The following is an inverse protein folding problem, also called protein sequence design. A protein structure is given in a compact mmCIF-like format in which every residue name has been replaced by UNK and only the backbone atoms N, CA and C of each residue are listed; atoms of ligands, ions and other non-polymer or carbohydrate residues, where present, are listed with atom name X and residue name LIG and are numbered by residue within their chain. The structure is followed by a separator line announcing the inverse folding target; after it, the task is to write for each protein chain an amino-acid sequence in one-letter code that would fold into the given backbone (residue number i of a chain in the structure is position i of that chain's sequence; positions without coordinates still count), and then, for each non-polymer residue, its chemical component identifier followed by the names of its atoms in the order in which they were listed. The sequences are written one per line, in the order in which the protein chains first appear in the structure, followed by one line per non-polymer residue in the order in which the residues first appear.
data_IF_288797517529
#
_entry.id   IF_288797517529
#
_cell.length_a   1.000
_cell.length_b   1.000
_cell.length_c   1.000
_cell.angle_alpha   90.00
_cell.angle_beta   90.00
_cell.angle_gamma   90.00
#
_symmetry.space_group_name_H-M   'P 1'
#
loop_
_entity.id
_entity.type
_entity.pdbx_description
1 polymer ?
#
# COMPACT_ATOMS: atom_id res chain seq x y z
N UNK A 1 -22.43 16.61 -5.68
CA UNK A 1 -22.33 15.71 -6.70
C UNK A 1 -21.31 15.90 -7.77
N UNK A 2 -20.57 14.48 -7.39
CA UNK A 2 -19.64 15.23 -8.35
C UNK A 2 -20.19 14.57 -9.87
N UNK A 3 -20.07 15.46 -10.83
CA UNK A 3 -20.78 14.82 -11.83
C UNK A 3 -19.91 14.70 -12.96
N UNK A 4 -19.60 13.16 -13.78
CA UNK A 4 -18.89 12.48 -14.52
C UNK A 4 -18.38 13.61 -15.94
N UNK A 5 -17.61 13.64 -15.89
CA UNK A 5 -17.08 14.98 -17.39
C UNK A 5 -18.29 14.39 -18.76
N UNK A 6 -18.70 13.11 -18.85
CA UNK A 6 -19.54 13.36 -19.67
C UNK A 6 -20.55 13.18 -19.59
N UNK A 7 -21.25 13.74 -18.23
CA UNK A 7 -22.64 14.29 -18.28
C UNK A 7 -22.81 15.92 -18.06
N UNK A 8 -21.50 16.36 -17.80
CA UNK A 8 -21.35 18.15 -18.21
C UNK A 8 -21.77 18.57 -19.85
N UNK A 9 -21.11 17.37 -20.73
CA UNK A 9 -21.05 17.87 -22.05
C UNK A 9 -22.56 18.29 -22.24
N UNK A 10 -23.24 17.17 -21.96
CA UNK A 10 -25.27 17.26 -22.57
C UNK A 10 -25.02 18.66 -21.90
N UNK A 11 -25.08 19.49 -21.08
CA UNK A 11 -25.42 20.95 -20.78
C UNK A 11 -24.62 22.07 -21.87
N UNK A 12 -23.66 21.81 -22.33
CA UNK A 12 -23.30 22.89 -22.83
C UNK A 12 -23.21 23.10 -24.35
N UNK A 13 -23.44 24.70 -25.00
CA UNK A 13 -23.79 24.83 -26.57
C UNK A 13 -23.52 23.19 -27.19
N UNK A 14 -24.19 23.12 -28.32
CA UNK A 14 -24.20 22.11 -29.34
C UNK A 14 -22.70 21.93 -30.06
N UNK A 15 -22.45 23.81 -30.63
CA UNK A 15 -20.86 23.96 -30.89
C UNK A 15 -19.59 23.61 -30.46
N UNK A 16 -20.04 23.84 -29.16
CA UNK A 16 -18.69 23.33 -27.80
C UNK A 16 -18.82 21.54 -27.92
N UNK A 17 -20.21 20.90 -27.65
CA UNK A 17 -20.05 19.58 -27.51
C UNK A 17 -18.96 19.19 -28.59
N UNK A 18 -19.71 19.97 -30.19
CA UNK A 18 -18.86 18.91 -31.27
C UNK A 18 -17.29 18.86 -31.17
N UNK A 19 -17.11 20.53 -31.21
CA UNK A 19 -15.59 20.89 -30.70
C UNK A 19 -14.77 19.67 -29.82
N UNK A 20 -15.78 19.42 -28.89
CA UNK A 20 -15.19 18.32 -27.51
C UNK A 20 -14.76 16.86 -27.96
N UNK A 21 -16.17 16.47 -28.67
CA UNK A 21 -15.96 14.90 -29.00
C UNK A 21 -15.03 14.73 -30.65
N UNK A 22 -14.93 16.16 -30.97
CA UNK A 22 -14.29 15.19 -32.77
C UNK A 22 -12.43 15.91 -31.90
N UNK A 23 -12.35 16.71 -30.94
CA UNK A 23 -11.03 16.44 -30.22
C UNK A 23 -10.54 15.41 -29.19
N UNK A 24 -11.92 14.63 -29.14
CA UNK A 24 -11.93 13.27 -28.13
C UNK A 24 -10.91 12.04 -29.54
N UNK A 25 -11.96 12.35 -30.26
CA UNK A 25 -11.58 10.99 -31.65
C UNK A 25 -10.21 11.55 -32.32
N UNK A 26 -9.59 12.70 -32.23
CA UNK A 26 -8.59 12.68 -32.84
C UNK A 26 -7.42 12.35 -31.91
N UNK A 27 -7.85 12.44 -30.51
CA UNK A 27 -6.72 12.21 -29.72
C UNK A 27 -6.76 10.86 -29.41
N UNK A 28 -8.08 9.98 -29.59
CA UNK A 28 -8.20 8.33 -29.54
C UNK A 28 -7.55 7.52 -30.92
N UNK A 29 -7.69 8.47 -32.19
CA UNK A 29 -6.73 7.84 -33.58
C UNK A 29 -5.21 7.80 -33.36
N UNK A 30 -5.07 9.36 -32.52
CA UNK A 30 -3.26 9.38 -32.59
C UNK A 30 -2.50 9.12 -31.57
N UNK A 31 -3.70 8.01 -30.26
CA UNK A 31 -3.12 7.18 -29.54
C UNK A 31 -2.93 5.60 -30.04
N UNK A 32 -3.99 5.49 -30.99
CA UNK A 32 -4.08 4.00 -31.72
C UNK A 32 -2.68 3.73 -32.79
N UNK A 33 -2.48 5.26 -33.59
CA UNK A 33 -1.37 4.84 -34.40
C UNK A 33 -0.14 5.03 -33.90
N UNK A 34 -0.16 5.34 -32.14
CA UNK A 34 1.44 5.55 -31.83
C UNK A 34 0.95 3.61 -31.02
N UNK A 35 0.45 3.25 -30.79
CA UNK A 35 -0.02 2.17 -30.26
C UNK A 35 0.76 0.74 -31.19
N UNK A 36 -0.23 1.40 -32.75
CA UNK A 36 0.37 0.29 -33.72
C UNK A 36 1.64 0.33 -34.01
N UNK A 37 2.38 1.83 -34.22
CA UNK A 37 3.51 1.82 -34.67
C UNK A 37 4.87 1.04 -33.37
N UNK A 38 4.41 1.89 -32.28
CA UNK A 38 5.25 0.77 -31.14
C UNK A 38 4.98 -0.66 -31.40
N UNK A 39 3.92 -1.00 -31.64
CA UNK A 39 3.67 -2.90 -31.69
C UNK A 39 4.70 -3.50 -33.00
N UNK A 40 4.76 -2.20 -34.20
CA UNK A 40 5.10 -2.50 -35.50
C UNK A 40 6.84 -2.73 -35.57
N UNK A 41 7.04 -1.41 -34.31
CA UNK A 41 8.66 -1.26 -34.27
C UNK A 41 9.28 -2.44 -33.32
N UNK A 42 8.58 -2.76 -32.20
CA UNK A 42 8.96 -4.06 -31.42
C UNK A 42 9.14 -5.29 -32.21
N UNK A 43 8.12 -5.31 -33.08
CA UNK A 43 8.04 -6.91 -34.08
C UNK A 43 9.57 -6.83 -34.93
N UNK A 44 9.85 -5.63 -35.59
CA UNK A 44 10.36 -5.02 -36.53
C UNK A 44 12.04 -5.68 -35.74
N UNK A 45 12.09 -5.08 -34.85
CA UNK A 45 12.96 -5.45 -34.16
C UNK A 45 13.58 -6.70 -33.66
N UNK A 46 12.52 -7.54 -32.95
CA UNK A 46 12.22 -8.49 -32.67
C UNK A 46 12.67 -9.68 -33.85
N UNK A 47 12.33 -9.49 -34.55
CA UNK A 47 12.45 -10.43 -36.69
C UNK A 47 14.11 -10.30 -37.11
N UNK A 48 14.23 -8.69 -36.65
CA UNK A 48 15.72 -8.54 -36.91
C UNK A 48 16.89 -8.69 -35.88
N UNK A 49 16.55 -9.11 -34.75
CA UNK A 49 17.04 -9.75 -33.81
C UNK A 49 17.63 -11.50 -34.15
N UNK A 50 15.92 -12.12 -34.68
CA UNK A 50 16.15 -13.53 -34.70
C UNK A 50 16.72 -14.16 -36.15
N UNK A 51 16.89 -13.03 -36.96
CA UNK A 51 17.57 -13.04 -38.56
C UNK A 51 19.15 -13.20 -38.31
N UNK A 52 19.41 -12.50 -37.08
CA UNK A 52 20.88 -11.88 -36.94
C UNK A 52 21.32 -12.85 -36.10
N UNK A 53 20.68 -14.00 -34.96
CA UNK A 53 21.05 -14.76 -34.39
C UNK A 53 21.39 -15.93 -35.39
N UNK A 54 20.37 -16.16 -36.30
CA UNK A 54 19.86 -17.64 -37.26
C UNK A 54 21.75 -17.65 -38.21
N UNK A 55 21.59 -16.50 -38.74
CA UNK A 55 22.63 -16.51 -40.37
C UNK A 55 23.85 -15.88 -39.89
N UNK A 56 24.91 -16.95 -39.37
CA UNK A 56 26.24 -15.85 -38.75
C UNK A 56 26.89 -15.28 -39.84
N UNK A 57 26.92 -15.20 -40.71
CA UNK A 57 27.79 -13.87 -41.68
C UNK A 57 26.53 -12.81 -41.82
N UNK A 58 25.38 -12.62 -41.51
CA UNK A 58 24.85 -10.98 -40.47
C UNK A 58 25.54 -10.81 -39.71
N UNK A 59 25.55 -11.61 -39.05
CA UNK A 59 26.15 -10.96 -37.49
C UNK A 59 27.63 -10.37 -37.70
N UNK A 60 28.64 -11.17 -38.20
CA UNK A 60 29.90 -10.46 -38.78
C UNK A 60 29.66 -9.10 -40.05
N UNK A 61 28.89 -9.19 -40.28
CA UNK A 61 28.57 -7.90 -41.42
C UNK A 61 28.49 -6.43 -40.11
N UNK A 62 27.07 -6.89 -39.48
CA UNK A 62 26.82 -5.82 -38.47
C UNK A 62 27.66 -5.47 -37.53
N UNK A 63 28.29 -6.68 -37.06
CA UNK A 63 29.55 -5.74 -36.47
C UNK A 63 30.75 -4.77 -37.02
N UNK A 64 30.65 -5.27 -38.64
CA UNK A 64 31.78 -4.36 -39.27
C UNK A 64 31.46 -3.32 -39.76
N UNK A 65 30.14 -2.87 -39.73
CA UNK A 65 29.47 -1.46 -39.95
C UNK A 65 29.11 -0.59 -38.55
N UNK A 66 28.82 -1.22 -37.36
CA UNK A 66 29.32 -0.45 -36.44
C UNK A 66 30.07 -0.39 -35.92
N UNK A 67 31.02 -0.04 -36.31
CA UNK A 67 32.36 0.27 -35.92
C UNK A 67 32.54 -0.30 -34.28
N UNK A 68 32.00 -1.41 -33.86
CA UNK A 68 32.19 -1.72 -32.31
C UNK A 68 33.03 -2.32 -32.13
N UNK A 69 34.24 -1.85 -31.44
CA UNK A 69 35.23 -1.93 -30.65
C UNK A 69 34.88 -2.73 -29.54
N UNK A 70 35.63 -3.83 -29.26
CA UNK A 70 35.12 -4.75 -28.29
C UNK A 70 35.09 -3.98 -27.03
N UNK A 71 34.29 -3.55 -26.73
CA UNK A 71 34.33 -2.01 -25.52
C UNK A 71 34.75 -3.49 -24.02
N UNK A 72 35.87 -3.64 -23.52
CA UNK A 72 35.68 -3.70 -22.20
C UNK A 72 35.37 -2.71 -21.60
N UNK A 73 33.87 -2.77 -21.11
CA UNK A 73 33.44 -1.45 -19.98
C UNK A 73 32.21 -0.84 -20.73
N UNK A 74 31.40 -1.19 -20.84
CA UNK A 74 29.89 -0.85 -21.05
C UNK A 74 29.21 -1.88 -20.04
N UNK A 75 29.39 -0.73 -18.96
CA UNK A 75 28.24 -0.99 -18.21
C UNK A 75 26.96 -0.72 -18.15
N UNK A 76 26.56 -1.25 -19.05
CA UNK A 76 25.14 -1.56 -19.13
C UNK A 76 24.80 -1.53 -17.12
N UNK A 77 24.88 -0.02 -16.54
CA UNK A 77 23.96 0.21 -15.37
C UNK A 77 22.37 0.32 -15.89
N UNK A 78 22.18 -0.71 -16.22
CA UNK A 78 20.60 -1.01 -15.79
C UNK A 78 20.13 -0.62 -14.27
N UNK A 79 19.82 0.32 -13.91
CA UNK A 79 19.08 0.57 -12.73
C UNK A 79 17.87 -0.74 -12.44
N UNK A 80 18.25 -1.76 -12.36
CA UNK A 80 17.47 -2.82 -12.77
C UNK A 80 17.66 -3.85 -11.47
N UNK A 81 18.66 -3.33 -10.78
CA UNK A 81 19.55 -4.29 -9.94
C UNK A 81 19.78 -3.34 -8.49
N UNK A 82 18.76 -2.17 -8.23
CA UNK A 82 18.59 -2.13 -6.97
C UNK A 82 17.64 -1.92 -6.86
N UNK A 83 16.90 -2.59 -5.87
CA UNK A 83 15.46 -2.68 -5.32
C UNK A 83 14.84 -1.52 -5.41
N UNK A 84 13.74 -1.30 -5.96
CA UNK A 84 12.80 0.25 -5.49
C UNK A 84 12.78 0.43 -4.53
N UNK A 85 12.54 1.60 -3.65
CA UNK A 85 12.73 1.92 -2.35
C UNK A 85 11.75 0.99 -1.23
N UNK A 86 10.72 1.14 -3.09
CA UNK A 86 9.23 0.76 -2.37
C UNK A 86 9.54 -0.71 -2.09
N UNK A 87 10.15 -1.60 -2.68
CA UNK A 87 10.45 -3.07 -2.66
C UNK A 87 11.13 -3.49 -1.43
N UNK A 88 11.94 -2.24 -1.06
CA UNK A 88 13.76 -2.50 0.44
C UNK A 88 12.30 -2.29 1.21
N UNK A 89 11.24 -1.62 1.55
CA UNK A 89 10.50 -1.46 2.72
C UNK A 89 10.14 -2.66 2.77
N UNK A 90 9.45 -2.91 1.64
CA UNK A 90 8.25 -4.65 1.86
C UNK A 90 9.21 -5.85 1.87
N UNK A 91 10.54 -5.96 1.51
CA UNK A 91 11.86 -6.55 2.12
C UNK A 91 12.03 -6.76 3.29
N UNK A 92 12.31 -5.55 3.93
CA UNK A 92 12.30 -5.47 5.44
C UNK A 92 11.18 -5.68 6.14
N UNK A 93 10.12 -5.42 6.14
CA UNK A 93 9.02 -5.94 6.26
C UNK A 93 8.66 -7.33 6.47
N UNK A 94 8.57 -8.02 5.27
CA UNK A 94 9.09 -9.57 5.36
C UNK A 94 10.12 -9.94 6.00
N UNK A 95 11.14 -9.82 6.40
CA UNK A 95 12.40 -10.38 6.90
C UNK A 95 11.96 -10.28 8.08
N UNK A 96 11.52 -9.04 8.53
CA UNK A 96 11.06 -9.27 10.33
C UNK A 96 10.01 -9.94 10.44
N UNK A 97 9.11 -9.71 10.07
CA UNK A 97 8.09 -11.03 10.12
C UNK A 97 8.62 -12.30 9.82
N UNK A 98 9.28 -12.88 9.07
CA UNK A 98 10.18 -14.26 9.01
C UNK A 98 10.86 -14.59 10.14
N UNK A 99 11.67 -13.59 10.69
CA UNK A 99 12.36 -13.80 11.75
C UNK A 99 11.46 -13.91 13.37
N UNK A 100 9.98 -13.12 13.18
CA UNK A 100 9.42 -13.56 14.33
C UNK A 100 8.76 -15.16 14.13
N UNK A 101 8.74 -15.74 12.88
CA UNK A 101 7.73 -16.78 12.44
C UNK A 101 6.62 -16.64 12.03
N UNK A 102 6.44 -15.10 12.05
CA UNK A 102 5.01 -15.18 11.84
C UNK A 102 4.56 -15.34 10.21
N UNK A 103 2.97 -15.47 9.96
CA UNK A 103 2.32 -16.06 8.81
C UNK A 103 2.66 -14.91 7.92
N UNK A 104 2.87 -15.10 6.35
CA UNK A 104 3.39 -14.71 5.53
C UNK A 104 2.90 -15.30 4.10
N UNK A 105 1.39 -14.55 4.21
CA UNK A 105 0.45 -15.13 2.30
C UNK A 105 1.48 -14.80 1.40
N UNK A 106 1.73 -15.74 0.16
CA UNK A 106 2.07 -15.90 -0.89
C UNK A 106 1.65 -15.94 -1.76
N UNK A 107 1.69 -15.98 -3.25
CA UNK A 107 0.78 -16.31 -4.30
C UNK A 107 0.01 -14.47 -4.83
N UNK A 108 -0.43 -14.82 -5.74
CA UNK A 108 -1.09 -13.12 -6.69
C UNK A 108 -2.82 -13.20 -5.85
N UNK A 109 -2.59 -11.44 -5.27
CA UNK A 109 -3.41 -11.17 -5.27
C UNK A 109 -3.55 -11.50 -3.29
N UNK A 110 -2.53 -12.20 -2.55
CA UNK A 110 -2.70 -12.03 -1.58
C UNK A 110 -1.95 -11.09 -0.46
N UNK A 111 -2.66 -10.44 0.03
CA UNK A 111 -2.28 -9.46 0.73
C UNK A 111 -2.19 -9.54 2.35
N UNK A 112 -0.42 -9.10 2.57
CA UNK A 112 -0.05 -9.04 3.88
C UNK A 112 -0.14 -7.27 4.88
N UNK A 113 -1.00 -7.28 5.45
CA UNK A 113 -1.01 -5.92 6.37
C UNK A 113 0.00 -5.84 7.44
N UNK A 114 0.34 -4.63 7.21
CA UNK A 114 1.28 -4.02 7.96
C UNK A 114 0.94 -3.04 8.73
N UNK A 115 1.64 -2.55 9.78
CA UNK A 115 1.55 -1.39 10.52
C UNK A 115 2.76 -1.23 10.89
N UNK A 116 3.42 0.18 11.10
CA UNK A 116 4.80 0.05 11.67
C UNK A 116 4.73 1.79 12.14
N UNK A 117 4.78 1.36 13.25
CA UNK A 117 4.93 2.21 14.68
C UNK A 117 5.86 3.68 14.29
N UNK A 118 6.12 4.86 14.34
CA UNK A 118 7.21 5.95 14.07
C UNK A 118 7.86 5.66 12.59
N UNK A 119 6.92 5.49 11.47
CA UNK A 119 7.75 5.56 10.37
C UNK A 119 6.67 6.54 9.06
N UNK A 120 7.07 7.06 8.13
CA UNK A 120 6.52 7.85 7.08
C UNK A 120 6.14 6.91 6.28
N UNK A 121 5.00 6.95 5.49
CA UNK A 121 5.41 5.97 4.24
C UNK A 121 6.25 5.69 3.21
N UNK A 122 7.11 6.63 3.06
CA UNK A 122 8.44 6.64 2.48
C UNK A 122 9.34 5.90 3.64
N UNK A 123 9.58 4.95 4.18
CA UNK A 123 10.46 4.34 5.10
C UNK A 123 11.24 5.35 6.02
N UNK A 124 11.05 6.64 6.07
CA UNK A 124 12.08 7.65 7.21
C UNK A 124 11.18 7.35 8.55
N UNK A 125 11.96 6.68 9.24
CA UNK A 125 11.66 6.93 10.56
C UNK A 125 11.24 8.94 11.42
N UNK A 126 9.97 8.62 12.55
CA UNK A 126 10.34 9.95 12.68
C UNK A 126 10.21 9.70 14.07
N UNK A 127 10.27 10.90 15.44
CA UNK A 127 10.22 10.66 16.59
C UNK A 127 8.65 10.23 17.03
N UNK A 128 7.96 9.54 16.63
CA UNK A 128 6.61 8.88 17.05
C UNK A 128 5.86 10.10 18.19
N UNK A 129 6.32 11.29 17.54
CA UNK A 129 5.30 12.59 18.44
C UNK A 129 3.41 11.63 18.65
N UNK A 130 3.08 11.82 19.57
CA UNK A 130 1.64 11.16 19.87
C UNK A 130 0.59 12.54 19.26
N UNK A 131 -0.16 11.57 19.23
CA UNK A 131 -2.07 12.31 18.71
C UNK A 131 -1.22 12.89 16.95
N UNK A 132 -0.65 12.15 16.28
CA UNK A 132 0.00 12.33 14.97
C UNK A 132 -0.59 11.28 13.85
N UNK A 133 -0.56 11.57 12.90
CA UNK A 133 -0.27 10.62 11.81
C UNK A 133 1.07 10.15 11.70
N UNK A 134 1.68 10.06 11.81
CA UNK A 134 3.25 9.73 12.13
C UNK A 134 3.80 8.24 12.01
N UNK A 135 2.66 7.02 11.96
CA UNK A 135 2.74 5.57 11.79
C UNK A 135 2.46 5.56 10.22
N UNK A 136 2.86 4.43 9.91
CA UNK A 136 2.57 4.41 8.29
C UNK A 136 1.53 2.45 8.28
N UNK A 137 0.84 2.40 7.08
CA UNK A 137 -0.25 1.38 7.01
C UNK A 137 0.49 0.77 5.72
N UNK A 138 1.41 -0.04 5.24
CA UNK A 138 1.29 -1.05 4.35
C UNK A 138 0.70 -2.28 3.52
N UNK A 139 0.71 -2.18 2.13
CA UNK A 139 0.12 -3.70 1.86
C UNK A 139 1.19 -4.52 1.26
N UNK A 140 1.62 -5.65 1.60
CA UNK A 140 2.53 -6.35 0.81
C UNK A 140 2.14 -7.32 -0.09
N UNK A 141 2.56 -7.73 -1.02
CA UNK A 141 2.37 -8.79 -1.78
C UNK A 141 3.76 -9.60 -1.75
N UNK A 142 3.57 -10.78 -2.45
CA UNK A 142 4.74 -11.79 -2.53
C UNK A 142 4.02 -12.80 -3.85
N UNK A 143 4.72 -12.63 -4.52
CA UNK A 143 4.59 -13.05 -6.12
C UNK A 143 5.06 -12.83 -7.58
N UNK A 144 6.56 -13.55 -7.30
CA UNK A 144 7.07 -14.32 -6.60
C UNK A 144 7.58 -13.69 -5.79
N UNK A 145 8.37 -12.57 -6.00
CA UNK A 145 8.98 -11.75 -4.91
C UNK A 145 8.23 -10.62 -3.83
N UNK A 146 9.34 -9.99 -3.08
CA UNK A 146 8.39 -9.13 -2.17
C UNK A 146 8.02 -7.52 -3.55
N UNK A 147 6.82 -7.12 -3.35
CA UNK A 147 6.41 -5.92 -3.89
C UNK A 147 5.69 -4.66 -2.59
N UNK A 148 5.73 -4.06 -2.48
CA UNK A 148 5.01 -2.92 -1.75
C UNK A 148 3.85 -2.30 -2.67
N UNK A 149 2.24 -2.88 -2.58
CA UNK A 149 1.56 -2.59 -3.16
C UNK A 149 0.68 -1.37 -2.82
N UNK A 150 0.87 -0.69 -1.52
CA UNK A 150 0.27 0.58 -1.03
C UNK A 150 1.41 0.78 0.14
N UNK A 151 1.16 2.15 0.05
CA UNK A 151 2.06 2.48 1.70
C UNK A 151 0.85 4.16 2.05
N UNK A 152 0.58 4.32 3.38
CA UNK A 152 -0.44 5.56 3.19
C UNK A 152 0.24 5.76 5.04
N UNK A 153 -0.16 7.10 4.70
CA UNK A 153 0.14 7.29 6.19
C UNK A 153 -1.22 6.68 7.46
N UNK A 154 -0.97 6.66 8.52
CA UNK A 154 -1.67 6.04 9.86
C UNK A 154 -1.12 6.38 10.89
N UNK A 155 -2.17 6.14 12.14
CA UNK A 155 -1.65 6.12 13.37
C UNK A 155 -2.59 4.65 14.26
N UNK A 156 -1.06 3.91 14.87
CA UNK A 156 -1.68 2.92 15.74
C UNK A 156 -1.88 2.97 17.83
N UNK A 157 -1.84 4.44 17.42
CA UNK A 157 -2.01 5.05 18.95
C UNK A 157 -2.91 5.92 18.88
N UNK A 158 -4.40 5.93 20.35
CA UNK A 158 -5.08 6.76 20.71
C UNK A 158 -4.94 8.03 20.44
N UNK A 159 -6.07 9.18 19.80
CA UNK A 159 -5.37 10.69 19.85
C UNK A 159 -5.90 10.97 21.49
N UNK A 160 -5.16 12.34 21.26
CA UNK A 160 -5.38 13.16 23.12
C UNK A 160 -6.74 12.90 23.06
N UNK A 161 -7.94 12.97 22.48
CA UNK A 161 -9.63 12.79 22.97
C UNK A 161 -9.27 12.01 24.07
N UNK A 162 -9.04 10.84 23.56
CA UNK A 162 -9.64 9.52 24.14
C UNK A 162 -8.27 9.20 25.24
N UNK A 163 -7.11 9.99 25.07
CA UNK A 163 -6.30 9.38 26.43
C UNK A 163 -6.75 10.77 27.28
N UNK A 164 -7.00 11.99 26.84
CA UNK A 164 -7.93 12.74 28.32
C UNK A 164 -9.17 12.11 28.65
N UNK A 165 -10.09 11.59 27.21
CA UNK A 165 -11.25 11.31 27.92
C UNK A 165 -11.63 9.56 27.71
N UNK A 166 -11.07 8.49 28.37
CA UNK A 166 -10.79 7.32 27.94
C UNK A 166 -12.39 6.71 27.96
N UNK A 167 -12.72 6.15 26.86
CA UNK A 167 -13.96 4.93 27.28
C UNK A 167 -14.18 4.35 27.87
N UNK A 168 -12.77 3.52 28.93
CA UNK A 168 -12.44 2.74 29.75
C UNK A 168 -11.67 3.47 30.67
N UNK A 169 -12.28 3.01 32.17
CA UNK A 169 -11.73 3.85 33.51
C UNK A 169 -10.17 3.25 32.98
N UNK A 170 -9.62 2.18 33.12
CA UNK A 170 -8.26 1.72 33.00
C UNK A 170 -7.35 2.54 32.06
N UNK A 171 -7.60 3.55 31.10
CA UNK A 171 -6.93 4.17 30.09
C UNK A 171 -8.10 3.60 28.95
N UNK A 172 -7.05 4.98 27.44
CA UNK A 172 -7.43 4.46 25.82
C UNK A 172 -6.20 2.85 25.94
N UNK A 173 -7.22 2.70 24.66
CA UNK A 173 -6.17 1.34 24.52
C UNK A 173 -5.16 1.61 23.62
N UNK A 174 -4.25 0.77 23.30
CA UNK A 174 -3.31 0.69 21.79
C UNK A 174 -2.97 -0.72 21.82
N UNK A 175 -3.04 -1.30 21.28
CA UNK A 175 -2.55 -2.92 20.13
C UNK A 175 -1.39 -2.63 20.74
N UNK A 176 -0.47 -4.11 21.15
CA UNK A 176 0.35 -4.32 21.40
C UNK A 176 1.57 -4.24 20.31
N UNK A 177 2.41 -3.72 20.47
CA UNK A 177 3.42 -3.79 19.02
C UNK A 177 4.79 -4.42 19.85
N UNK A 178 5.71 -5.36 19.30
CA UNK A 178 4.94 -5.71 18.17
C UNK A 178 4.30 -7.12 18.50
N UNK A 179 3.25 -6.98 16.91
CA UNK A 179 2.79 -8.38 16.76
C UNK A 179 2.35 -8.99 15.91
N UNK A 180 1.95 -10.03 15.45
CA UNK A 180 0.66 -10.33 14.20
C UNK A 180 -0.68 -10.77 14.99
N UNK A 181 -1.52 -10.46 14.63
CA UNK A 181 -2.75 -11.14 14.82
C UNK A 181 -4.18 -11.34 13.66
N UNK A 182 -4.41 -12.34 13.45
CA UNK A 182 -5.41 -13.32 12.40
C UNK A 182 -6.90 -12.58 13.57
N UNK A 183 -7.63 -11.60 13.06
CA UNK A 183 -8.36 -10.69 14.14
C UNK A 183 -9.73 -9.65 13.11
N UNK A 184 -9.27 -9.21 11.69
CA UNK A 184 -10.19 -8.67 11.22
C UNK A 184 -10.72 -9.32 9.81
N UNK A 185 -11.72 -8.54 10.00
CA UNK A 185 -12.98 -9.05 8.47
C UNK A 185 -13.53 -7.79 7.46
N UNK A 186 -13.52 -7.96 6.29
CA UNK A 186 -14.49 -6.75 6.13
C UNK A 186 -15.45 -6.44 6.71
N UNK A 187 -15.57 -5.43 7.10
CA UNK A 187 -16.82 -5.15 7.04
C UNK A 187 -17.35 -3.21 7.44
N UNK A 188 -18.19 -3.13 8.27
CA UNK A 188 -18.40 -1.36 8.39
C UNK A 188 -18.35 -0.64 9.60
N UNK A 189 -17.17 0.45 9.54
CA UNK A 189 -16.98 0.87 10.93
C UNK A 189 -18.29 1.62 11.15
N UNK A 190 -19.17 1.65 12.38
CA UNK A 190 -20.56 2.47 13.06
C UNK A 190 -21.44 2.47 11.96
N UNK A 191 -21.22 1.20 11.21
CA UNK A 191 -22.31 0.77 10.13
C UNK A 191 -22.59 1.27 8.65
N UNK A 192 -21.45 2.54 8.73
CA UNK A 192 -20.80 3.28 7.28
C UNK A 192 -20.13 3.49 6.78
N UNK A 193 -18.67 3.08 7.19
CA UNK A 193 -17.39 3.18 6.10
C UNK A 193 -17.30 1.40 6.24
N UNK A 194 -16.85 1.51 5.20
CA UNK A 194 -16.20 -0.12 4.72
C UNK A 194 -14.60 -0.08 5.24
N UNK A 195 -14.18 -0.85 6.04
CA UNK A 195 -13.55 -1.08 7.13
C UNK A 195 -13.19 -2.53 7.34
N UNK A 196 -12.22 -2.67 8.03
CA UNK A 196 -11.21 -4.36 8.24
C UNK A 196 -11.87 -4.55 10.25
N UNK A 197 -12.91 -4.50 10.17
CA UNK A 197 -13.64 -5.00 11.88
C UNK A 197 -13.26 -5.88 12.33
N UNK A 198 -12.67 -6.03 14.16
CA UNK A 198 -12.43 -6.99 14.85
C UNK A 198 -13.14 -7.81 14.88
N UNK A 199 -12.80 -8.74 15.15
CA UNK A 199 -13.96 -10.24 15.07
C UNK A 199 -13.13 -11.07 15.68
N UNK A 200 -11.66 -11.03 16.26
CA UNK A 200 -11.09 -11.95 17.43
C UNK A 200 -10.02 -10.92 18.26
N UNK A 201 -10.21 -11.36 19.65
CA UNK A 201 -9.49 -10.71 20.52
C UNK A 201 -7.52 -10.30 20.48
N UNK A 202 -7.49 -9.18 20.65
CA UNK A 202 -5.87 -9.34 20.69
C UNK A 202 -5.16 -8.68 21.73
N UNK A 203 -4.00 -8.55 21.41
CA UNK A 203 -3.37 -7.98 22.86
C UNK A 203 -3.29 -6.71 22.56
N UNK A 204 -4.07 -5.83 23.88
CA UNK A 204 -3.92 -4.96 23.84
C UNK A 204 -3.07 -4.07 25.15
N UNK A 205 -2.84 -2.77 25.56
CA UNK A 205 -2.21 -1.95 26.50
C UNK A 205 -2.79 -0.79 26.95
N UNK A 206 -3.51 -0.58 28.05
CA UNK A 206 -3.91 0.50 28.37
C UNK A 206 -3.37 1.41 29.37
N UNK A 207 -2.95 2.83 28.22
CA UNK A 207 -1.94 4.16 29.51
C UNK A 207 -3.45 4.39 30.07
N UNK A 208 -2.69 4.03 31.12
CA UNK A 208 -3.87 4.59 32.74
C UNK A 208 -3.35 5.68 33.09
N UNK A 209 -2.25 6.26 32.73
CA UNK A 209 -1.68 7.48 33.38
C UNK A 209 -2.17 8.46 32.51
N UNK A 210 -2.13 8.47 31.16
CA UNK A 210 -3.15 9.09 30.35
C UNK A 210 -1.62 10.23 29.40
N UNK A 211 -0.63 9.90 30.03
CA UNK A 211 0.38 10.38 28.96
C UNK A 211 0.57 10.36 27.82
N UNK A 212 -0.03 9.14 27.06
CA UNK A 212 -0.01 8.72 25.20
C UNK A 212 1.39 7.72 25.04
N UNK A 213 1.85 7.20 26.30
CA UNK A 213 2.97 6.15 26.23
C UNK A 213 2.35 4.70 26.88
N UNK A 214 2.88 3.84 26.12
CA UNK A 214 3.00 2.86 27.08
C UNK A 214 4.37 2.45 28.43
N UNK A 215 3.69 2.29 28.99
CA UNK A 215 4.30 2.51 30.33
C UNK A 215 4.43 0.63 31.06
N UNK A 216 5.33 0.62 31.66
CA UNK A 216 5.84 -0.79 32.72
C UNK A 216 4.49 -1.59 33.00
N UNK A 217 3.96 -0.87 33.74
CA UNK A 217 2.55 -0.85 35.15
C UNK A 217 1.58 -0.67 34.28
N UNK A 218 1.49 -0.25 32.77
CA UNK A 218 0.24 -0.64 32.41
C UNK A 218 -0.62 -1.45 32.08
N UNK A 219 -2.23 -1.87 32.18
CA UNK A 219 -2.64 -3.20 32.24
C UNK A 219 -2.78 -3.89 30.75
N UNK A 220 -2.32 -4.59 30.70
CA UNK A 220 -2.10 -5.59 29.94
C UNK A 220 -3.64 -6.58 29.84
N UNK A 221 -4.32 -6.74 28.40
CA UNK A 221 -5.60 -7.33 27.98
C UNK A 221 -5.14 -7.93 27.04
N UNK A 222 -5.90 -9.22 26.49
CA UNK A 222 -6.58 -9.98 25.28
C UNK A 222 -7.76 -9.48 24.96
N UNK A 223 -8.41 -9.11 24.54
CA UNK A 223 -9.61 -8.74 24.55
C UNK A 223 -10.29 -7.97 22.64
N UNK A 224 -11.94 -8.22 22.28
CA UNK A 224 -12.21 -7.17 21.80
C UNK A 224 -12.68 -6.34 22.32
N UNK A 225 -12.02 -4.97 21.34
CA UNK A 225 -12.34 -3.89 21.53
C UNK A 225 -12.97 -2.80 20.41
N UNK A 226 -13.15 -3.71 20.03
CA UNK A 226 -14.28 -2.57 18.32
C UNK A 226 -12.90 -2.03 17.74
N UNK A 227 -11.25 -2.64 17.91
CA UNK A 227 -10.16 -2.13 17.42
C UNK A 227 -10.36 -1.98 15.50
N UNK A 228 -11.64 -1.35 15.11
CA UNK A 228 -11.56 -1.38 13.43
C UNK A 228 -10.21 -0.89 12.99
N UNK A 229 -9.89 -1.42 11.60
CA UNK A 229 -8.97 -0.49 10.77
C UNK A 229 -9.73 0.13 9.65
N UNK A 230 -10.02 1.24 9.86
CA UNK A 230 -10.57 2.65 9.14
C UNK A 230 -10.22 3.66 8.82
N UNK A 231 -11.07 4.73 8.45
CA UNK A 231 -10.37 5.86 8.01
C UNK A 231 -10.05 7.16 9.02
N UNK A 232 -8.92 8.29 8.93
CA UNK A 232 -8.95 9.46 10.32
C UNK A 232 -9.66 10.29 10.06
N UNK A 233 -10.54 10.39 8.79
CA UNK A 233 -11.17 10.96 8.03
C UNK A 233 -11.01 12.58 7.34
N UNK A 234 -9.36 12.38 7.18
CA UNK A 234 -8.76 13.37 6.46
C UNK A 234 -8.73 14.35 7.76
N UNK A 235 -8.30 14.10 8.58
CA UNK A 235 -8.04 14.90 10.08
C UNK A 235 -6.56 15.12 9.62
N UNK A 236 -6.39 16.65 10.73
CA UNK A 236 -5.13 16.85 10.94
C UNK A 236 -4.37 16.04 11.98
N UNK A 237 -5.01 15.85 12.95
CA UNK A 237 -4.43 14.94 14.16
C UNK A 237 -5.43 13.43 14.63
N UNK A 238 -4.88 12.97 15.16
CA UNK A 238 -5.93 11.68 15.44
C UNK A 238 -6.57 11.69 16.51
N UNK A 239 -6.86 12.49 16.96
CA UNK A 239 -7.90 13.23 18.07
C UNK A 239 -8.58 12.33 18.62
N UNK A 240 -10.49 12.35 18.11
CA UNK A 240 -11.40 11.44 18.44
C UNK A 240 -11.51 10.49 16.60
N UNK A 241 -10.89 10.44 16.44
CA UNK A 241 -10.97 9.27 15.41
C UNK A 241 -10.21 8.07 15.87
N UNK A 242 -9.45 7.37 16.95
CA UNK A 242 -9.07 6.44 17.49
C UNK A 242 -9.31 6.91 18.47
N UNK A 243 -9.77 6.01 19.31
CA UNK A 243 -9.67 5.16 20.95
C UNK A 243 -8.89 4.11 21.04
N UNK A 244 -7.78 3.74 19.98
CA UNK A 244 -7.37 2.65 19.93
C UNK A 244 -7.65 1.39 18.77
N UNK A 245 -8.45 1.95 17.60
CA UNK A 245 -8.05 1.34 16.36
C UNK A 245 -7.03 1.76 15.70
N UNK A 246 -6.75 1.23 14.81
CA UNK A 246 -5.46 1.13 13.30
C UNK A 246 -6.28 2.19 12.57
N UNK A 247 -6.50 3.64 12.20
CA UNK A 247 -6.51 4.33 11.49
C UNK A 247 -5.34 5.05 10.16
N UNK A 248 -5.59 4.87 8.67
CA UNK A 248 -5.34 5.61 7.79
C UNK A 248 -5.87 6.84 7.97
N UNK A 249 -5.05 7.87 7.88
CA UNK A 249 -4.86 9.12 7.69
C UNK A 249 -6.17 9.65 6.73
N UNK A 250 -6.38 9.45 5.56
CA UNK A 250 -7.21 9.84 4.77
C UNK A 250 -8.09 9.05 3.89
N UNK A 251 -9.49 9.81 3.67
CA UNK A 251 -10.43 9.13 3.32
C UNK A 251 -10.52 8.29 1.81
N UNK A 252 -9.20 9.08 0.94
CA UNK A 252 -8.86 8.48 -0.31
C UNK A 252 -8.18 7.60 0.15
N UNK A 253 -6.59 7.32 0.96
CA UNK A 253 -6.28 6.69 1.22
C UNK A 253 -6.93 5.07 1.94
N UNK A 254 -7.72 5.19 2.76
CA UNK A 254 -8.28 3.84 3.23
C UNK A 254 -9.02 3.53 2.41
N UNK A 255 -10.15 4.17 1.40
CA UNK A 255 -11.05 3.25 0.07
C UNK A 255 -9.90 2.26 -0.76
N UNK A 256 -8.78 2.97 -1.16
CA UNK A 256 -7.55 2.30 -2.38
C UNK A 256 -6.74 1.14 -1.03
N UNK A 257 -6.95 1.00 -0.34
CA UNK A 257 -6.64 0.19 1.10
C UNK A 257 -7.99 -0.49 0.86
N UNK A 258 -9.00 -0.38 1.00
CA UNK A 258 -9.73 -1.34 1.04
C UNK A 258 -10.27 -2.19 -0.38
N UNK A 259 -10.28 -1.49 -1.71
CA UNK A 259 -10.02 -1.53 -2.75
C UNK A 259 -9.21 -2.78 -3.05
N UNK A 260 -8.12 -3.32 -2.88
CA UNK A 260 -7.23 -4.05 -2.78
C UNK A 260 -7.68 -5.52 -1.94
N UNK A 261 -7.90 -5.25 -0.75
CA UNK A 261 -8.40 -6.17 0.07
C UNK A 261 -9.86 -7.06 -0.23
N UNK A 262 -10.61 -6.12 -1.31
CA UNK A 262 -11.76 -6.57 -2.04
C UNK A 262 -11.31 -7.54 -2.80
N UNK A 263 -10.29 -7.28 -3.55
CA UNK A 263 -9.86 -8.22 -4.25
C UNK A 263 -8.92 -9.10 -4.07
N UNK A 264 -8.47 -9.01 -2.82
CA UNK A 264 -8.00 -10.34 -2.12
C UNK A 264 -8.85 -11.44 -2.73
N UNK A 265 -7.61 -12.69 -2.90
CA UNK A 265 -8.42 -14.27 -4.08
C UNK A 265 -9.22 -14.84 -2.47
N UNK A 266 -8.02 -15.20 -1.15
CA UNK A 266 -8.77 -15.69 -0.14
C UNK A 266 -10.08 -15.19 0.05
N UNK A 267 -10.21 -13.89 0.31
CA UNK A 267 -11.64 -13.16 0.67
C UNK A 267 -12.47 -13.00 -0.34
N UNK A 268 -12.40 -13.10 -1.78
CA UNK A 268 -12.93 -13.58 -2.75
C UNK A 268 -13.92 -15.31 -3.00
N UNK A 269 -12.88 -15.74 -2.44
CA UNK A 269 -13.23 -17.23 -2.03
C UNK A 269 -14.19 -17.46 -0.88
N UNK A 270 -13.72 -16.61 0.36
CA UNK A 270 -14.28 -16.40 1.89
C UNK A 270 -14.78 -15.35 2.33
N UNK A 271 -16.22 -14.71 1.65
CA UNK A 271 -16.15 -13.46 2.60
C UNK A 271 -16.14 -13.46 3.83
N UNK A 272 -15.83 -14.51 4.50
CA UNK A 272 -15.53 -14.29 5.96
C UNK A 272 -14.44 -14.70 6.34
N UNK A 273 -13.42 -14.81 5.46
CA UNK A 273 -11.49 -14.48 5.30
C UNK A 273 -11.44 -13.35 6.42
N UNK A 274 -10.42 -13.97 7.68
CA UNK A 274 -10.29 -13.21 8.79
C UNK A 274 -8.91 -12.76 8.68
N UNK A 275 -8.60 -11.74 7.90
CA UNK A 275 -7.02 -10.99 7.69
C UNK A 275 -6.31 -10.96 9.16
N UNK A 276 -5.04 -11.12 8.71
CA UNK A 276 -4.05 -11.03 9.91
C UNK A 276 -3.07 -9.64 9.33
N UNK A 277 -2.94 -8.94 10.56
CA UNK A 277 -2.46 -7.43 10.51
C UNK A 277 -1.24 -7.73 11.53
N UNK A 278 -0.25 -6.77 11.59
CA UNK A 278 1.29 -7.51 11.65
C UNK A 278 1.68 -5.92 12.06
N UNK A 279 1.87 -5.64 13.20
CA UNK A 279 2.65 -4.24 14.12
C UNK A 279 3.81 -4.61 14.49
N UNK A 280 4.52 -3.46 13.70
CA UNK A 280 6.45 -3.49 14.37
C UNK A 280 6.75 -2.42 14.42
N UNK A 281 7.31 -2.19 15.42
CA UNK A 281 8.12 -0.75 15.68
C UNK A 281 9.44 -0.43 14.61
N UNK A 282 9.48 1.11 13.76
CA UNK A 282 10.24 1.16 12.97
C UNK A 282 11.45 0.79 13.57
N UNK A 283 12.30 0.91 14.52
CA UNK A 283 13.50 0.78 14.98
C UNK A 283 14.12 -0.49 14.80
N UNK A 284 12.93 -1.56 14.54
CA UNK A 284 13.56 -3.03 14.76
C UNK A 284 13.54 -3.47 12.58
N UNK A 285 13.23 -2.48 12.20
CA UNK A 285 13.22 -2.66 10.55
C UNK A 285 14.69 -2.57 10.48
N UNK A 286 15.50 -3.23 9.08
CA UNK A 286 16.59 -3.09 8.78
C UNK A 286 16.28 -2.98 7.18
N UNK A 287 17.13 -1.76 6.47
CA UNK A 287 17.07 -1.04 5.37
C UNK A 287 18.08 -1.48 4.57
#
# INVERSE_FOLDING_TARGET
MSFRASELLKHLPVEIQYQEIKASEEACRKFRLSQVRGRICCFGLSLVMAIAIIHPGINQWVESKLQLNRIIGISFSTNLNQPKEADKIAVALLDYARKQKWEIRTGERRYNVFYVQGMFPSGVRNNNAPNKFNDSRFLVEVNPTPRLVGAWEASIEPGNYYTEKPMNASGAAQIKVPGQYKAWRIGKHKGREIALVQVAPVNIIRDFNRNSKVDKGDKKEYSIIGANQHSGSDQKFVDNASAGCPVGRTSKGHQEFMNYLQQDIDYQADNNFIFSTTFIQAKNLIF
#
